data_IF_371498897755
#
_entry.id   IF_371498897755
#
_cell.length_a   1.000
_cell.length_b   1.000
_cell.length_c   1.000
_cell.angle_alpha   90.00
_cell.angle_beta   90.00
_cell.angle_gamma   90.00
#
_symmetry.space_group_name_H-M   'P 1'
#
loop_
_entity.id
_entity.type
_entity.pdbx_description
1 polymer ?
#
# COMPACT_ATOMS: atom_id res chain seq x y z
N UNK A 1 -6.84 8.63 -30.77
CA UNK A 1 -7.82 7.12 -30.27
C UNK A 1 -7.25 6.30 -29.86
N UNK A 2 -8.35 5.71 -28.70
CA UNK A 2 -7.42 4.78 -27.45
C UNK A 2 -7.23 3.40 -28.40
N UNK A 3 -5.53 3.00 -28.70
CA UNK A 3 -5.50 1.74 -29.03
C UNK A 3 -5.15 0.56 -28.39
N UNK A 4 -6.38 0.06 -28.34
CA UNK A 4 -7.09 -1.51 -27.86
C UNK A 4 -5.73 -2.52 -27.46
N UNK A 5 -5.33 -2.55 -28.48
CA UNK A 5 -4.44 -3.79 -28.53
C UNK A 5 -3.09 -3.30 -27.91
N UNK A 6 -2.60 -1.69 -27.68
CA UNK A 6 -1.82 -1.30 -26.66
C UNK A 6 -1.81 -1.66 -25.16
N UNK A 7 -3.51 -1.55 -25.22
CA UNK A 7 -4.32 -1.81 -23.61
C UNK A 7 -4.02 -2.93 -23.00
N UNK A 8 -4.30 -4.08 -23.91
CA UNK A 8 -4.41 -5.43 -23.88
C UNK A 8 -2.64 -5.60 -23.63
N UNK A 9 -2.06 -5.20 -24.48
CA UNK A 9 -0.12 -5.59 -23.89
C UNK A 9 0.35 -5.01 -22.86
N UNK A 10 -0.12 -3.86 -22.13
CA UNK A 10 0.37 -3.43 -21.18
C UNK A 10 -0.83 -4.12 -20.17
N UNK A 11 -1.91 -4.42 -20.05
CA UNK A 11 -2.07 -5.23 -19.04
C UNK A 11 -2.17 -6.79 -18.91
N UNK A 12 -1.66 -7.49 -19.87
CA UNK A 12 -1.43 -8.21 -19.96
C UNK A 12 0.52 -8.50 -19.30
N UNK A 13 1.09 -7.24 -19.10
CA UNK A 13 2.39 -7.37 -18.74
C UNK A 13 2.24 -6.85 -17.49
N UNK A 14 0.97 -6.62 -16.86
CA UNK A 14 1.23 -6.33 -15.44
C UNK A 14 1.71 -7.53 -14.51
N UNK A 15 2.20 -7.39 -13.23
CA UNK A 15 2.30 -8.49 -12.81
C UNK A 15 0.94 -8.19 -11.58
N UNK A 16 0.77 -9.69 -10.82
CA UNK A 16 -0.51 -10.00 -9.95
C UNK A 16 -1.27 -8.64 -9.51
N UNK A 17 0.07 -7.79 -8.55
CA UNK A 17 -0.41 -6.81 -7.33
C UNK A 17 -0.91 -5.13 -8.15
N UNK A 18 -0.16 -5.30 -9.41
CA UNK A 18 -0.16 -3.90 -10.38
C UNK A 18 -1.49 -4.20 -11.16
N UNK A 19 -1.95 -5.35 -11.27
CA UNK A 19 -3.48 -5.94 -12.58
C UNK A 19 -4.56 -5.66 -11.30
N UNK A 20 -4.27 -6.04 -9.82
CA UNK A 20 -5.64 -5.92 -8.68
C UNK A 20 -5.04 -4.48 -8.08
N UNK A 21 -4.37 -3.97 -8.35
CA UNK A 21 -4.45 -1.98 -8.25
C UNK A 21 -5.76 -1.60 -9.70
N UNK A 22 -5.45 -2.01 -10.57
CA UNK A 22 -5.81 -1.47 -11.87
C UNK A 22 -7.34 -1.63 -11.42
N UNK A 23 -7.85 -2.87 -11.13
CA UNK A 23 -9.50 -3.23 -10.88
C UNK A 23 -9.82 -2.70 -9.83
N UNK A 24 -9.33 -2.87 -8.76
CA UNK A 24 -9.34 -1.33 -7.81
C UNK A 24 -9.80 -0.12 -8.43
N UNK A 25 -8.54 0.74 -9.16
CA UNK A 25 -9.11 1.93 -9.46
C UNK A 25 -10.44 2.30 -10.22
N UNK A 26 -10.16 1.02 -11.08
CA UNK A 26 -11.75 1.02 -12.51
C UNK A 26 -13.00 0.48 -11.72
N UNK A 27 -13.06 0.33 -9.86
CA UNK A 27 -14.49 -0.13 -9.13
C UNK A 27 -15.00 -1.27 -10.11
N UNK A 28 -13.67 -2.21 -10.47
CA UNK A 28 -14.41 -3.40 -10.91
C UNK A 28 -13.91 -4.80 -10.18
N UNK A 29 -15.38 -5.28 -10.11
CA UNK A 29 -15.46 -6.55 -8.85
C UNK A 29 -14.53 -7.66 -9.33
N UNK A 30 -13.24 -7.74 -8.65
CA UNK A 30 -12.37 -9.30 -8.51
C UNK A 30 -13.13 -10.56 -8.97
N UNK A 31 -14.50 -10.48 -8.32
CA UNK A 31 -15.12 -11.64 -9.06
C UNK A 31 -15.90 -11.84 -10.16
N UNK A 32 -16.14 -10.92 -10.63
CA UNK A 32 -16.11 -10.72 -12.52
C UNK A 32 -15.29 -11.26 -13.18
N UNK A 33 -14.08 -11.21 -12.73
CA UNK A 33 -12.74 -11.20 -13.27
C UNK A 33 -12.60 -13.00 -13.22
N UNK A 34 -11.72 -13.56 -14.02
CA UNK A 34 -10.75 -14.84 -14.24
C UNK A 34 -10.22 -14.76 -12.51
N UNK A 35 -9.97 -16.06 -11.64
CA UNK A 35 -9.48 -16.10 -10.66
C UNK A 35 -7.94 -15.59 -11.18
N UNK A 36 -7.06 -14.97 -10.41
CA UNK A 36 -5.83 -15.53 -10.18
C UNK A 36 -5.13 -16.43 -10.33
N UNK A 37 -5.55 -17.42 -11.01
CA UNK A 37 -4.46 -18.81 -11.09
C UNK A 37 -4.52 -18.48 -12.80
N UNK A 38 -6.23 -18.05 -13.38
CA UNK A 38 -6.05 -17.71 -14.81
C UNK A 38 -4.90 -17.14 -15.13
N UNK A 39 -4.52 -17.48 -16.52
CA UNK A 39 -3.96 -16.78 -17.27
C UNK A 39 -4.44 -15.19 -17.66
N UNK A 40 -2.77 -14.38 -17.06
CA UNK A 40 -3.18 -13.05 -17.48
C UNK A 40 -3.93 -12.25 -18.77
N UNK A 41 -3.07 -13.21 -19.63
CA UNK A 41 -4.27 -12.87 -21.08
C UNK A 41 -5.68 -13.01 -21.20
N UNK A 42 -6.34 -13.91 -20.50
CA UNK A 42 -7.85 -14.43 -19.85
C UNK A 42 -8.46 -12.91 -18.89
N UNK A 43 -7.64 -12.73 -18.23
CA UNK A 43 -8.07 -11.60 -17.30
C UNK A 43 -7.98 -10.50 -18.06
N UNK A 44 -7.13 -10.20 -19.04
CA UNK A 44 -7.07 -9.18 -19.49
C UNK A 44 -8.07 -8.91 -20.60
N UNK A 45 -8.55 -9.73 -21.07
CA UNK A 45 -9.37 -10.15 -22.22
C UNK A 45 -10.59 -10.03 -21.35
N UNK A 46 -10.96 -10.20 -20.38
CA UNK A 46 -11.60 -9.57 -19.64
C UNK A 46 -12.58 -8.23 -19.11
N UNK A 47 -11.61 -7.36 -18.81
CA UNK A 47 -10.83 -6.21 -18.03
C UNK A 47 -11.33 -5.75 -19.70
N UNK A 48 -10.86 -5.90 -20.82
CA UNK A 48 -11.27 -5.06 -22.04
C UNK A 48 -12.65 -5.32 -22.10
N UNK A 49 -13.56 -6.20 -22.54
CA UNK A 49 -14.80 -6.93 -21.96
C UNK A 49 -15.62 -5.63 -22.02
N UNK A 50 -15.25 -5.82 -20.26
CA UNK A 50 -16.46 -5.22 -19.50
C UNK A 50 -15.92 -3.92 -20.09
N UNK A 51 -15.07 -2.85 -20.34
CA UNK A 51 -14.98 -1.44 -20.01
C UNK A 51 -15.30 -1.01 -21.34
N UNK A 52 -15.23 -1.66 -22.79
CA UNK A 52 -16.69 -1.53 -23.70
C UNK A 52 -17.74 -1.17 -23.91
N UNK A 53 -18.35 -1.86 -22.51
CA UNK A 53 -19.90 -1.79 -22.43
C UNK A 53 -20.19 -0.24 -21.85
N UNK A 54 -18.93 0.51 -21.68
CA UNK A 54 -19.06 1.74 -20.89
C UNK A 54 -18.76 2.69 -21.72
N UNK A 55 -19.28 3.53 -21.61
CA UNK A 55 -19.20 4.76 -22.67
C UNK A 55 -17.58 5.19 -22.86
N UNK A 56 -17.07 5.07 -21.61
CA UNK A 56 -15.96 6.04 -21.48
C UNK A 56 -14.93 4.81 -20.75
N UNK A 57 -14.70 3.48 -20.53
CA UNK A 57 -14.27 2.74 -19.82
C UNK A 57 -13.24 2.15 -20.36
N UNK A 58 -13.06 2.31 -21.51
CA UNK A 58 -11.84 2.23 -22.20
C UNK A 58 -10.22 3.27 -22.42
N UNK A 59 -10.97 4.50 -22.11
CA UNK A 59 -10.27 6.06 -21.87
C UNK A 59 -9.84 5.93 -20.51
N UNK A 60 -10.68 5.41 -19.35
CA UNK A 60 -10.12 5.42 -17.95
C UNK A 60 -9.37 4.19 -17.81
N UNK A 61 -9.32 3.20 -18.37
CA UNK A 61 -8.49 2.26 -18.46
C UNK A 61 -7.44 2.58 -18.72
N UNK A 62 -6.80 3.59 -20.04
CA UNK A 62 -5.60 4.31 -20.53
C UNK A 62 -5.50 5.26 -19.34
N UNK A 63 -5.83 6.25 -19.06
CA UNK A 63 -5.76 7.07 -17.46
C UNK A 63 -5.50 6.54 -16.68
N UNK A 64 -5.45 5.22 -16.28
CA UNK A 64 -5.20 4.80 -15.29
C UNK A 64 -4.17 3.53 -15.04
N UNK A 65 -3.84 3.44 -16.39
CA UNK A 65 -2.43 2.57 -16.94
C UNK A 65 -1.29 3.54 -16.91
N UNK A 66 -1.66 4.65 -17.24
CA UNK A 66 -0.61 5.86 -17.06
C UNK A 66 -0.62 6.50 -15.77
N UNK A 67 -1.09 6.05 -14.92
CA UNK A 67 -0.79 6.34 -13.32
C UNK A 67 0.90 6.17 -12.89
N UNK A 68 1.53 6.73 -12.38
CA UNK A 68 2.78 5.92 -11.99
C UNK A 68 3.13 5.28 -10.59
N UNK A 69 0.93 5.23 -9.76
CA UNK A 69 1.40 4.23 -8.97
C UNK A 69 1.12 3.28 -9.32
N UNK A 70 0.54 3.06 -10.60
CA UNK A 70 0.39 1.32 -11.17
C UNK A 70 2.02 1.00 -10.97
N UNK A 71 3.25 1.74 -11.71
CA UNK A 71 4.46 1.30 -11.96
C UNK A 71 4.79 0.58 -10.67
N UNK A 72 4.87 1.47 -9.63
CA UNK A 72 5.30 1.96 -8.20
C UNK A 72 4.52 -0.04 -7.11
N UNK A 73 3.48 -0.43 -7.99
CA UNK A 73 2.91 -1.25 -6.89
C UNK A 73 3.28 -2.79 -7.40
N UNK A 74 4.42 -2.68 -8.40
CA UNK A 74 5.06 -3.74 -8.60
C UNK A 74 6.64 -4.11 -8.32
N UNK A 75 6.77 -2.79 -7.83
CA UNK A 75 8.01 -2.67 -7.16
C UNK A 75 8.07 -3.23 -5.69
N UNK A 76 8.50 -4.97 -5.64
CA UNK A 76 8.61 -5.30 -4.82
C UNK A 76 9.76 -4.34 -3.83
N UNK A 77 9.11 -3.69 -2.59
CA UNK A 77 10.12 -3.43 -1.57
C UNK A 77 10.64 -4.29 -0.75
N UNK A 78 11.97 -4.68 -1.50
CA UNK A 78 12.99 -5.32 -0.74
C UNK A 78 13.20 -4.68 0.77
N UNK A 79 12.99 -5.24 1.63
CA UNK A 79 12.53 -4.31 3.19
C UNK A 79 13.46 -3.33 3.47
N UNK A 80 14.77 -3.67 3.11
CA UNK A 80 15.42 -2.15 3.47
C UNK A 80 15.08 -1.28 2.67
N UNK A 81 14.09 -0.96 1.94
CA UNK A 81 13.48 0.77 1.09
C UNK A 81 12.79 0.87 2.62
N UNK A 82 11.73 0.20 2.64
CA UNK A 82 10.58 0.44 4.08
C UNK A 82 11.61 0.28 5.22
N UNK A 83 12.48 -0.34 5.43
CA UNK A 83 13.08 0.20 6.70
C UNK A 83 14.23 1.43 6.33
N UNK A 84 14.50 1.67 5.64
CA UNK A 84 14.95 3.14 5.48
C UNK A 84 14.19 4.38 4.83
N UNK A 85 12.79 4.31 4.94
CA UNK A 85 11.99 4.88 4.48
C UNK A 85 10.93 5.54 6.10
N UNK A 86 10.69 4.50 6.73
CA UNK A 86 10.48 4.29 8.13
C UNK A 86 11.31 4.59 9.22
N UNK A 87 12.98 4.78 8.82
CA UNK A 87 13.54 4.95 9.28
C UNK A 87 13.90 6.74 9.56
N UNK A 88 13.55 7.08 7.82
CA UNK A 88 14.18 8.29 7.46
C UNK A 88 12.51 9.31 8.46
N UNK A 89 11.58 8.60 8.09
CA UNK A 89 10.09 9.17 9.54
C UNK A 89 10.60 9.21 10.92
N UNK A 90 10.58 8.03 11.20
CA UNK A 90 10.81 7.70 12.99
C UNK A 90 11.97 8.55 13.14
N UNK A 91 13.35 8.78 12.59
CA UNK A 91 14.27 9.97 12.72
C UNK A 91 14.04 11.34 12.70
N UNK A 92 13.00 11.52 12.10
CA UNK A 92 12.59 13.11 12.10
C UNK A 92 11.55 13.14 13.86
N UNK A 93 11.10 12.20 14.23
CA UNK A 93 10.59 11.91 15.33
C UNK A 93 11.27 11.69 16.59
N UNK A 94 12.60 11.22 16.41
CA UNK A 94 13.51 10.83 17.48
C UNK A 94 14.15 11.78 17.95
N UNK A 95 14.13 13.22 17.36
CA UNK A 95 14.59 14.53 17.28
C UNK A 95 13.68 15.28 18.45
N UNK A 96 12.27 14.82 18.50
CA UNK A 96 11.62 15.59 19.55
C UNK A 96 11.76 15.40 21.00
N UNK A 97 12.23 16.40 21.68
CA UNK A 97 11.99 16.10 22.99
C UNK A 97 10.39 15.56 23.55
N UNK A 98 10.52 14.75 24.53
CA UNK A 98 9.73 14.28 24.85
C UNK A 98 9.58 15.05 26.78
N UNK A 99 8.94 16.06 26.77
CA UNK A 99 8.72 16.82 27.76
C UNK A 99 7.54 16.04 28.89
N UNK A 100 7.50 15.89 30.03
CA UNK A 100 6.49 15.44 30.83
C UNK A 100 5.74 14.58 30.38
N UNK A 101 6.27 13.43 29.68
CA UNK A 101 5.77 11.92 29.14
C UNK A 101 6.56 10.77 30.14
N UNK A 102 7.44 11.03 31.08
CA UNK A 102 8.16 9.71 31.47
C UNK A 102 7.74 8.78 32.11
N UNK A 103 6.36 9.17 32.67
CA UNK A 103 5.35 7.82 33.02
C UNK A 103 5.09 6.61 31.88
N UNK A 104 4.99 7.40 30.81
CA UNK A 104 4.57 6.91 29.94
C UNK A 104 5.17 6.01 29.31
N UNK A 105 6.72 6.37 28.87
CA UNK A 105 7.71 5.98 28.53
C UNK A 105 8.09 4.71 29.48
N UNK A 106 8.12 4.59 30.97
CA UNK A 106 8.61 3.86 31.43
C UNK A 106 7.41 2.44 31.71
N UNK A 107 6.00 3.34 31.28
CA UNK A 107 5.03 2.06 31.32
C UNK A 107 5.53 0.96 29.93
N UNK A 108 5.77 1.70 28.83
CA UNK A 108 5.92 0.99 27.45
C UNK A 108 6.99 0.81 27.48
N UNK A 109 8.64 0.84 28.35
CA UNK A 109 9.66 -0.09 28.32
C UNK A 109 9.40 -1.23 29.24
N UNK A 110 8.57 -1.20 30.51
CA UNK A 110 8.31 -2.06 30.95
C UNK A 110 7.23 -2.93 29.95
N UNK A 111 6.59 -2.58 29.27
CA UNK A 111 5.46 -3.35 28.30
C UNK A 111 6.79 -4.28 27.45
N UNK A 112 7.73 -3.85 26.89
CA UNK A 112 8.55 -4.17 25.84
C UNK A 112 9.46 -5.30 26.53
N UNK A 113 9.64 -4.83 27.62
CA UNK A 113 11.24 -5.68 28.53
C UNK A 113 10.24 -7.21 28.82
N UNK A 114 9.03 -6.91 29.39
CA UNK A 114 8.14 -8.20 30.01
C UNK A 114 7.20 -8.81 29.21
N UNK A 115 7.34 -8.64 27.63
CA UNK A 115 6.47 -9.03 26.41
C UNK A 115 7.42 -9.57 25.35
N UNK A 116 7.71 -10.38 25.07
CA UNK A 116 8.80 -11.02 24.36
C UNK A 116 7.26 -11.14 22.37
N UNK A 117 6.47 -11.04 22.97
CA UNK A 117 5.05 -10.78 22.05
C UNK A 117 3.84 -10.38 22.65
N UNK A 118 3.43 -9.82 21.90
CA UNK A 118 1.88 -9.23 22.28
C UNK A 118 1.43 -7.68 20.96
N UNK A 119 0.09 -7.42 21.63
CA UNK A 119 -0.35 -6.47 21.03
C UNK A 119 -0.35 -5.15 22.17
N UNK A 120 0.12 -4.39 22.15
CA UNK A 120 -0.35 -2.89 22.48
C UNK A 120 -0.91 -1.93 21.71
N UNK A 121 -2.26 -1.62 22.53
CA UNK A 121 -3.28 -0.17 22.24
C UNK A 121 -2.75 0.64 22.58
N UNK A 122 -2.32 1.93 21.70
CA UNK A 122 -2.44 3.13 22.36
C UNK A 122 -3.20 3.89 21.79
N UNK A 123 -4.03 4.78 22.45
CA UNK A 123 -4.87 5.91 22.37
C UNK A 123 -5.12 7.01 22.58
N UNK A 124 -5.46 7.89 22.37
CA UNK A 124 -5.28 9.77 22.26
C UNK A 124 -6.02 10.30 21.06
N UNK A 125 -6.24 11.22 21.87
CA UNK A 125 -6.99 12.03 20.37
C UNK A 125 -5.36 12.50 19.80
N UNK A 126 -5.67 13.29 18.43
CA UNK A 126 -5.12 13.59 17.51
C UNK A 126 -3.83 14.88 17.69
N UNK A 127 -2.62 14.53 17.58
CA UNK A 127 -1.62 15.57 18.11
C UNK A 127 -1.31 15.79 19.21
N UNK A 128 -1.74 14.26 19.79
CA UNK A 128 -0.77 14.26 21.24
C UNK A 128 0.61 13.48 21.20
N UNK A 129 0.76 13.38 20.01
CA UNK A 129 2.15 13.18 20.25
C UNK A 129 2.33 11.31 20.24
N UNK A 130 1.49 10.61 20.18
CA UNK A 130 1.34 9.13 20.36
C UNK A 130 2.71 8.68 19.34
N UNK A 131 2.61 8.84 17.91
CA UNK A 131 3.67 8.20 16.90
C UNK A 131 4.97 8.88 17.71
N UNK A 132 5.31 10.15 18.32
CA UNK A 132 6.36 10.70 18.46
C UNK A 132 6.70 9.57 19.82
N UNK A 133 6.43 9.82 21.03
CA UNK A 133 6.50 8.30 22.02
C UNK A 133 6.77 6.72 21.75
N UNK A 134 5.85 6.58 20.70
CA UNK A 134 6.65 5.13 19.83
C UNK A 134 7.48 4.92 19.28
N UNK A 135 8.49 6.20 18.95
CA UNK A 135 9.77 6.56 18.24
C UNK A 135 10.98 6.19 19.65
N UNK A 136 10.63 6.24 20.50
CA UNK A 136 11.43 6.81 21.50
C UNK A 136 11.80 5.21 22.35
N UNK A 137 11.06 4.29 21.77
CA UNK A 137 11.17 2.54 22.07
C UNK A 137 12.53 1.98 21.59
N UNK A 138 13.82 1.52 22.19
CA UNK A 138 15.03 1.50 22.01
C UNK A 138 14.36 -0.43 21.66
N UNK A 139 14.41 -0.43 20.56
CA UNK A 139 14.37 -1.84 19.67
C UNK A 139 15.94 -2.68 20.41
N UNK A 140 15.76 -3.58 21.41
CA UNK A 140 16.94 -4.53 22.23
C UNK A 140 17.67 -5.20 21.28
#
# INVERSE_FOLDING_TARGET
MVNQDQLFEHLKGLNLAQFEEVLFRLDIDPAIIPSSFAEQSIRAIQVIRLLKQEKEGLKCLKKTLAEPAISIVGKQYTGYEIEAQVKQIVGEYIQQPLEGREAEKRRLDEFVRNNSRGVLLVTGAAGFGKSALLSHIKSG
#
